data_IF_316614080193
#
_entry.id   IF_316614080193
#
_cell.length_a   1.000
_cell.length_b   1.000
_cell.length_c   1.000
_cell.angle_alpha   90.00
_cell.angle_beta   90.00
_cell.angle_gamma   90.00
#
_symmetry.space_group_name_H-M   'P 1'
#
loop_
_entity.id
_entity.type
_entity.pdbx_description
1 polymer ?
#
# COMPACT_ATOMS: atom_id res chain seq x y z
N UNK A 1 -19.12 -5.75 27.88
CA UNK A 1 -19.52 -6.04 26.08
C UNK A 1 -20.37 -7.53 26.26
N UNK A 2 -21.18 -7.33 25.49
CA UNK A 2 -22.59 -8.32 25.42
C UNK A 2 -22.21 -9.56 24.44
N UNK A 3 -22.10 -10.80 25.10
CA UNK A 3 -22.19 -12.43 24.49
C UNK A 3 -23.21 -12.66 23.93
N UNK A 4 -23.10 -12.83 22.47
CA UNK A 4 -24.17 -13.06 21.51
C UNK A 4 -24.75 -14.64 21.91
N UNK A 5 -26.14 -14.12 21.88
CA UNK A 5 -26.73 -15.40 22.95
C UNK A 5 -28.01 -15.53 21.00
N UNK A 6 -28.54 -16.93 21.06
CA UNK A 6 -29.05 -17.17 19.96
C UNK A 6 -30.53 -16.53 19.71
N UNK A 7 -30.83 -16.37 20.27
CA UNK A 7 -32.23 -15.27 20.61
C UNK A 7 -32.29 -13.61 20.25
N UNK A 8 -30.77 -13.07 20.41
CA UNK A 8 -30.09 -11.87 20.17
C UNK A 8 -29.63 -11.64 18.41
N UNK A 9 -29.80 -12.76 17.79
CA UNK A 9 -29.31 -12.65 16.50
C UNK A 9 -30.13 -12.00 15.18
N UNK A 10 -31.52 -12.20 15.66
CA UNK A 10 -32.16 -11.53 14.78
C UNK A 10 -32.09 -9.92 14.81
N UNK A 11 -31.60 -8.99 15.30
CA UNK A 11 -31.05 -7.97 15.72
C UNK A 11 -29.93 -7.47 14.91
N UNK A 12 -29.19 -8.60 14.68
CA UNK A 12 -27.90 -8.32 13.62
C UNK A 12 -28.51 -8.13 12.27
N UNK A 13 -29.62 -9.05 11.75
CA UNK A 13 -30.14 -8.67 10.36
C UNK A 13 -30.42 -7.87 10.12
N UNK A 14 -31.18 -6.93 11.11
CA UNK A 14 -31.29 -5.42 11.36
C UNK A 14 -30.73 -4.65 10.82
N UNK A 15 -29.42 -4.78 11.35
CA UNK A 15 -28.32 -4.03 11.48
C UNK A 15 -28.31 -3.61 9.79
N UNK A 16 -27.75 -2.64 8.73
CA UNK A 16 -27.41 -1.96 7.76
C UNK A 16 -26.08 -1.91 8.06
N UNK A 17 -25.69 -3.19 7.34
CA UNK A 17 -24.36 -3.76 7.53
C UNK A 17 -23.67 -3.21 6.54
N UNK A 18 -24.07 -2.47 5.18
CA UNK A 18 -23.81 -1.55 4.07
C UNK A 18 -22.76 0.03 4.57
N UNK A 19 -24.03 0.49 5.52
CA UNK A 19 -23.71 1.56 6.08
C UNK A 19 -22.30 1.64 7.37
N UNK A 20 -21.98 0.21 7.55
CA UNK A 20 -20.75 -0.34 8.52
C UNK A 20 -19.41 -0.35 8.23
N UNK A 21 -20.06 -1.55 6.75
CA UNK A 21 -19.31 -1.65 5.90
C UNK A 21 -18.20 -0.47 5.51
N UNK A 22 -18.80 0.57 4.84
CA UNK A 22 -18.63 2.27 4.17
C UNK A 22 -17.54 2.86 5.15
N UNK A 23 -17.82 2.24 6.88
CA UNK A 23 -16.78 3.26 7.78
C UNK A 23 -15.35 1.92 7.56
N UNK A 24 -15.70 0.94 7.62
CA UNK A 24 -14.13 -0.07 7.53
C UNK A 24 -13.33 0.56 6.24
N UNK A 25 -12.20 0.57 6.69
CA UNK A 25 -10.75 0.51 5.35
C UNK A 25 -11.03 -1.54 4.95
N UNK A 26 -11.00 -1.09 3.55
CA UNK A 26 -10.91 -2.68 2.89
C UNK A 26 -9.79 -3.13 3.65
N UNK A 27 -8.51 -2.63 3.79
CA UNK A 27 -7.44 -3.48 5.17
C UNK A 27 -8.12 -3.97 6.28
N UNK A 28 -8.72 -3.43 6.90
CA UNK A 28 -9.33 -3.92 8.29
C UNK A 28 -10.40 -4.59 8.03
N UNK A 29 -11.21 -5.03 7.18
CA UNK A 29 -11.83 -6.04 6.68
C UNK A 29 -11.13 -7.26 6.29
N UNK A 30 -10.48 -6.96 5.55
CA UNK A 30 -9.50 -8.21 4.95
C UNK A 30 -8.40 -8.59 5.70
N UNK A 31 -8.28 -8.05 6.99
CA UNK A 31 -6.87 -8.62 7.96
C UNK A 31 -7.91 -9.00 8.87
N UNK A 32 -9.37 -8.74 8.71
CA UNK A 32 -10.54 -10.32 9.71
C UNK A 32 -10.68 -11.70 9.33
N UNK A 33 -10.60 -11.22 7.94
CA UNK A 33 -11.55 -12.40 6.78
C UNK A 33 -10.10 -13.52 6.34
N UNK A 34 -9.14 -12.96 6.01
CA UNK A 34 -8.36 -13.79 5.47
C UNK A 34 -7.16 -14.34 5.91
N UNK A 35 -6.96 -15.83 6.35
CA UNK A 35 -5.98 -16.65 6.94
C UNK A 35 -4.66 -16.20 7.08
N UNK A 36 -3.65 -16.54 7.65
CA UNK A 36 -2.48 -16.66 7.14
C UNK A 36 -1.94 -17.80 5.39
N UNK A 37 -1.35 -16.81 4.30
CA UNK A 37 -1.48 -17.80 3.14
C UNK A 37 -2.62 -17.71 2.80
N UNK A 38 -3.47 -16.84 2.73
CA UNK A 38 -4.93 -16.75 2.29
C UNK A 38 -4.54 -15.36 1.08
N UNK A 39 -5.45 -15.58 -0.01
CA UNK A 39 -5.51 -13.83 -0.43
C UNK A 39 -6.77 -13.81 -0.77
N UNK A 40 -7.44 -12.54 -0.91
CA UNK A 40 -8.80 -12.45 -1.69
C UNK A 40 -9.15 -12.59 -3.28
N UNK A 41 -10.30 -12.72 -3.46
CA UNK A 41 -10.60 -12.68 -5.08
C UNK A 41 -10.06 -11.44 -5.68
N UNK A 42 -9.88 -11.55 -6.73
CA UNK A 42 -9.17 -10.49 -7.74
C UNK A 42 -10.55 -9.32 -7.66
N UNK A 43 -10.00 -7.85 -7.95
CA UNK A 43 -10.99 -7.00 -8.07
C UNK A 43 -10.22 -6.04 -9.30
N UNK A 44 -11.11 -5.53 -10.15
CA UNK A 44 -10.58 -4.52 -11.13
C UNK A 44 -10.72 -3.09 -10.93
N UNK A 45 -9.54 -2.37 -10.98
CA UNK A 45 -9.27 -0.89 -10.03
C UNK A 45 -9.51 0.06 -11.48
N UNK A 46 -10.71 -0.09 -12.03
CA UNK A 46 -10.76 1.02 -13.14
C UNK A 46 -11.28 2.17 -12.74
N UNK A 47 -11.65 2.54 -11.48
CA UNK A 47 -11.80 3.91 -11.06
C UNK A 47 -10.32 4.66 -11.06
N UNK A 48 -9.24 3.97 -10.39
CA UNK A 48 -8.06 4.96 -10.29
C UNK A 48 -7.26 5.06 -11.20
N UNK A 49 -7.23 4.42 -12.27
CA UNK A 49 -6.94 5.00 -13.72
C UNK A 49 -7.29 6.13 -13.97
N UNK A 50 -8.45 6.80 -13.65
CA UNK A 50 -8.89 8.04 -13.89
C UNK A 50 -7.98 9.31 -12.57
N UNK A 51 -8.54 8.39 -11.47
CA UNK A 51 -7.09 9.45 -10.64
C UNK A 51 -5.96 9.61 -10.33
N UNK A 52 -5.30 8.60 -11.25
CA UNK A 52 -3.47 8.41 -11.39
C UNK A 52 -3.52 9.20 -12.68
N UNK A 53 -4.43 9.86 -13.59
CA UNK A 53 -4.15 10.97 -14.32
C UNK A 53 -4.55 12.45 -13.55
N UNK A 54 -5.19 12.24 -12.56
CA UNK A 54 -5.44 13.73 -11.83
C UNK A 54 -3.77 14.08 -11.22
N UNK A 55 -3.19 13.07 -10.49
CA UNK A 55 -1.78 13.24 -10.09
C UNK A 55 -0.77 13.98 -10.54
N UNK A 56 -1.16 14.37 -12.10
CA UNK A 56 0.21 15.24 -12.63
C UNK A 56 1.25 14.82 -12.79
N UNK A 57 1.51 13.30 -12.42
CA UNK A 57 2.40 12.46 -13.08
C UNK A 57 2.38 12.17 -14.48
N UNK A 58 1.66 12.49 -15.30
CA UNK A 58 1.07 12.17 -16.60
C UNK A 58 0.47 12.85 -17.56
N UNK A 59 1.59 14.11 -17.89
CA UNK A 59 1.82 14.18 -19.78
C UNK A 59 1.98 13.20 -20.59
N UNK A 60 2.85 12.41 -20.05
CA UNK A 60 3.29 11.24 -21.01
C UNK A 60 2.49 9.93 -20.88
N UNK A 61 1.29 9.80 -20.55
CA UNK A 61 1.04 8.78 -20.34
C UNK A 61 -0.04 8.64 -22.07
N UNK A 62 -0.40 8.10 -22.49
CA UNK A 62 -1.30 7.96 -23.65
C UNK A 62 -2.39 8.31 -22.98
N UNK A 63 -3.25 9.15 -23.94
CA UNK A 63 -4.72 8.47 -23.70
C UNK A 63 -5.31 6.99 -23.24
N UNK A 64 -4.78 6.14 -24.28
CA UNK A 64 -5.26 5.00 -24.32
C UNK A 64 -4.10 3.99 -23.73
N UNK A 65 -4.45 3.31 -22.38
CA UNK A 65 -3.79 2.90 -21.59
C UNK A 65 -4.08 1.20 -22.14
N UNK A 66 -3.51 0.01 -22.76
CA UNK A 66 -3.75 -1.11 -23.42
C UNK A 66 -4.03 -1.77 -22.35
N UNK A 67 -4.22 -1.64 -20.83
CA UNK A 67 -3.70 -2.71 -19.90
C UNK A 67 -4.99 -2.86 -18.77
N UNK A 68 -5.37 -3.46 -18.41
CA UNK A 68 -6.36 -3.58 -17.24
C UNK A 68 -5.10 -3.54 -15.64
N UNK A 69 -6.10 -3.05 -15.40
CA UNK A 69 -5.79 -2.72 -13.53
C UNK A 69 -6.26 -3.85 -12.47
N UNK A 70 -5.73 -4.32 -12.04
CA UNK A 70 -6.42 -5.44 -10.91
C UNK A 70 -5.64 -5.06 -9.60
N UNK A 71 -6.43 -5.73 -8.57
CA UNK A 71 -5.64 -5.94 -7.03
C UNK A 71 -5.92 -6.91 -6.62
N UNK A 72 -5.29 -7.62 -5.57
CA UNK A 72 -6.09 -8.16 -4.63
C UNK A 72 -5.22 -8.15 -3.48
N UNK A 73 -6.02 -8.61 -1.55
CA UNK A 73 -5.13 -8.46 -0.54
C UNK A 73 -4.21 -9.58 -0.73
N UNK A 74 -3.31 -10.44 0.23
CA UNK A 74 -2.69 -11.49 0.63
C UNK A 74 -1.86 -11.31 1.65
N UNK A 75 -2.25 -12.16 3.11
CA UNK A 75 -2.13 -12.49 4.43
C UNK A 75 -0.81 -13.27 3.88
N UNK A 76 0.05 -12.47 4.16
CA UNK A 76 1.65 -13.01 4.05
C UNK A 76 2.31 -13.68 5.52
N UNK A 77 1.91 -13.15 6.87
CA UNK A 77 2.10 -12.78 8.10
C UNK A 77 0.88 -12.86 9.24
N UNK A 78 1.28 -13.43 9.88
CA UNK A 78 -0.44 -13.74 11.38
C UNK A 78 -0.35 -12.77 11.77
N UNK A 79 0.40 -11.77 12.30
CA UNK A 79 0.33 -10.52 13.34
C UNK A 79 0.33 -9.59 12.25
N UNK A 80 0.62 -9.35 10.74
CA UNK A 80 0.45 -7.88 9.93
C UNK A 80 -0.58 -8.23 8.97
N UNK A 81 -0.86 -6.75 8.95
CA UNK A 81 -2.03 -6.46 7.66
C UNK A 81 -1.96 -7.04 6.76
N UNK A 82 -2.73 -7.33 6.13
CA UNK A 82 -2.69 -8.31 4.58
C UNK A 82 -2.10 -7.40 3.65
N UNK A 83 -1.02 -7.52 2.61
CA UNK A 83 -0.49 -6.63 1.86
C UNK A 83 -1.43 -6.33 0.47
N UNK A 84 -1.92 -5.05 -0.16
CA UNK A 84 -2.68 -4.98 -1.44
C UNK A 84 -1.48 -5.36 -2.41
N UNK A 85 -1.95 -6.03 -3.53
CA UNK A 85 -0.61 -6.34 -4.18
C UNK A 85 -1.80 -5.85 -5.58
N UNK A 86 -1.36 -5.30 -6.62
CA UNK A 86 -1.78 -4.61 -7.57
C UNK A 86 -0.97 -5.01 -9.02
N UNK A 87 -1.76 -5.07 -9.77
CA UNK A 87 -1.07 -6.23 -11.11
C UNK A 87 -1.63 -5.51 -12.52
N UNK A 88 -0.64 -5.46 -13.99
CA UNK A 88 -1.33 -5.47 -15.02
C UNK A 88 -1.64 -6.33 -15.56
N UNK A 89 -2.88 -6.49 -16.75
CA UNK A 89 -2.87 -7.27 -17.52
C UNK A 89 -3.54 -6.57 -18.66
N UNK A 90 -3.04 -7.55 -20.05
CA UNK A 90 -3.20 -6.97 -21.20
C UNK A 90 -5.04 -7.16 -21.40
N UNK A 91 -5.42 -5.79 -21.96
CA UNK A 91 -6.57 -6.08 -22.34
C UNK A 91 -7.74 -6.68 -22.88
N UNK A 92 -7.26 -7.60 -23.81
CA UNK A 92 -8.02 -9.15 -23.94
C UNK A 92 -7.65 -10.26 -22.76
N UNK A 93 -7.67 -10.47 -21.79
CA UNK A 93 -8.07 -11.47 -21.24
C UNK A 93 -8.98 -12.02 -20.29
N UNK A 94 -9.04 -13.03 -19.88
CA UNK A 94 -10.03 -13.89 -19.42
C UNK A 94 -9.95 -13.78 -17.73
N UNK A 95 -10.99 -14.02 -17.18
CA UNK A 95 -10.84 -13.52 -16.25
C UNK A 95 -10.24 -14.77 -15.02
N UNK A 96 -10.04 -15.90 -16.14
CA UNK A 96 -9.46 -17.32 -15.60
C UNK A 96 -8.24 -17.00 -15.68
N UNK A 97 -7.15 -16.03 -16.73
CA UNK A 97 -6.46 -15.76 -17.04
C UNK A 97 -5.14 -14.84 -16.12
N UNK A 98 -6.34 -13.69 -15.57
CA UNK A 98 -6.34 -12.97 -14.37
C UNK A 98 -6.26 -13.66 -13.31
N UNK A 99 -6.98 -14.59 -12.53
CA UNK A 99 -6.76 -15.01 -11.33
C UNK A 99 -5.65 -16.45 -11.59
N UNK A 100 -5.24 -16.67 -12.72
CA UNK A 100 -4.23 -18.01 -12.74
C UNK A 100 -2.99 -16.67 -12.60
N UNK A 101 -2.90 -15.66 -13.13
CA UNK A 101 -1.39 -14.75 -12.95
C UNK A 101 -1.56 -13.99 -11.03
N UNK A 102 -2.79 -14.20 -10.44
CA UNK A 102 -2.49 -13.92 -9.49
C UNK A 102 -2.05 -14.76 -8.28
N UNK A 103 -2.27 -16.13 -8.90
CA UNK A 103 -2.14 -17.53 -8.06
C UNK A 103 -0.62 -17.70 -8.06
N UNK A 104 -0.15 -17.36 -9.75
CA UNK A 104 1.20 -16.82 -9.64
C UNK A 104 2.11 -15.82 -9.07
N UNK A 105 1.41 -15.15 -8.97
CA UNK A 105 2.08 -13.99 -8.17
C UNK A 105 2.61 -14.37 -6.54
N UNK A 106 1.04 -14.76 -6.04
CA UNK A 106 0.89 -15.05 -4.62
C UNK A 106 2.00 -16.60 -4.53
N UNK A 107 2.50 -17.36 -5.50
CA UNK A 107 3.01 -18.20 -5.23
C UNK A 107 4.55 -18.05 -5.04
N UNK A 108 5.06 -16.83 -5.60
CA UNK A 108 6.32 -16.16 -5.94
C UNK A 108 6.45 -15.44 -4.40
N UNK A 109 5.25 -14.60 -3.99
CA UNK A 109 5.53 -13.43 -3.19
C UNK A 109 5.31 -13.99 -1.86
N UNK A 110 4.34 -15.30 -1.52
CA UNK A 110 4.51 -16.00 -0.16
C UNK A 110 6.04 -16.75 0.17
N UNK A 111 6.65 -17.16 -0.43
CA UNK A 111 7.63 -17.96 0.08
C UNK A 111 8.76 -16.52 0.90
N UNK A 112 8.76 -15.11 0.34
CA UNK A 112 9.92 -13.94 0.63
C UNK A 112 9.21 -13.20 1.27
N UNK A 113 7.88 -13.43 1.82
CA UNK A 113 7.47 -12.59 2.58
C UNK A 113 6.29 -13.27 3.58
N UNK A 114 7.15 -14.60 3.82
CA UNK A 114 6.27 -14.86 4.64
C UNK A 114 7.45 -16.00 6.34
N UNK A 115 8.80 -14.97 5.90
CA UNK A 115 9.17 -15.98 6.33
C UNK A 115 9.68 -15.00 8.27
N UNK A 116 8.45 -14.15 8.51
CA UNK A 116 8.25 -13.60 9.81
C UNK A 116 7.00 -13.74 9.95
N UNK A 117 6.45 -14.00 11.43
CA UNK A 117 5.01 -13.92 11.80
C UNK A 117 4.47 -12.67 12.31
N UNK A 118 5.55 -11.22 12.03
CA UNK A 118 5.30 -9.92 12.33
C UNK A 118 5.22 -8.97 11.22
N UNK A 119 6.14 -9.79 10.30
CA UNK A 119 6.03 -8.50 8.59
C UNK A 119 5.70 -9.45 7.82
N UNK A 120 4.77 -8.82 7.17
CA UNK A 120 4.54 -9.27 5.49
C UNK A 120 4.78 -9.02 4.78
N UNK A 121 5.92 -7.95 4.65
CA UNK A 121 6.83 -7.50 2.95
C UNK A 121 7.62 -8.19 2.59
N UNK A 122 7.96 -7.79 1.49
CA UNK A 122 8.66 -8.99 0.87
C UNK A 122 9.93 -8.46 1.38
N UNK A 123 11.36 -9.32 1.63
CA UNK A 123 12.56 -9.24 1.77
C UNK A 123 13.16 -8.18 0.74
N UNK A 124 13.05 -8.36 -0.45
CA UNK A 124 13.19 -7.27 -1.48
C UNK A 124 13.50 -5.47 -0.85
N UNK A 125 11.78 -5.83 -1.09
CA UNK A 125 11.08 -4.13 -0.90
C UNK A 125 11.86 -3.99 0.63
N UNK A 126 11.59 -4.46 1.79
CA UNK A 126 12.16 -4.19 2.94
C UNK A 126 13.69 -3.49 2.92
N UNK A 127 14.78 -4.44 2.32
CA UNK A 127 15.88 -3.86 2.20
C UNK A 127 16.54 -2.80 0.89
N UNK A 128 15.20 -2.23 -0.17
CA UNK A 128 15.30 -1.75 -1.17
C UNK A 128 15.22 -0.11 -0.24
N UNK A 129 13.89 -0.65 0.74
CA UNK A 129 13.41 1.36 1.61
C UNK A 129 14.86 0.88 2.30
N UNK A 130 15.38 0.32 3.00
CA UNK A 130 16.53 0.76 4.01
C UNK A 130 17.77 0.96 3.79
N UNK A 131 17.92 0.75 2.07
CA UNK A 131 19.18 1.72 1.74
C UNK A 131 18.80 2.72 1.22
N UNK A 132 17.58 3.26 0.73
CA UNK A 132 17.12 4.34 0.11
C UNK A 132 17.21 5.09 0.93
N UNK A 133 16.85 5.08 2.19
CA UNK A 133 16.63 5.82 3.35
C UNK A 133 17.81 6.96 3.29
N UNK A 134 17.93 8.15 3.49
CA UNK A 134 18.88 8.92 3.94
C UNK A 134 19.29 8.75 5.27
N UNK A 135 20.27 8.53 5.60
CA UNK A 135 20.57 8.39 7.41
C UNK A 135 20.51 10.27 7.31
N UNK A 136 20.57 11.13 8.68
CA UNK A 136 20.42 12.31 8.79
C UNK A 136 21.73 13.10 8.60
N UNK A 137 23.03 12.42 9.00
CA UNK A 137 24.28 12.48 8.73
C UNK A 137 24.09 13.13 6.96
N UNK A 138 23.97 11.87 6.08
CA UNK A 138 23.97 12.42 4.82
C UNK A 138 22.90 13.29 4.51
N UNK A 139 22.01 13.63 4.41
CA UNK A 139 21.08 14.90 4.93
C UNK A 139 22.12 16.06 5.25
N UNK A 140 22.59 16.08 6.02
CA UNK A 140 23.42 16.96 6.91
C UNK A 140 24.49 17.08 5.93
N UNK A 141 25.11 16.64 5.48
CA UNK A 141 26.10 16.86 4.80
C UNK A 141 25.64 17.60 3.10
N UNK A 142 24.37 16.90 2.17
CA UNK A 142 23.66 17.40 1.05
C UNK A 142 23.33 18.84 1.18
N UNK A 143 22.79 19.21 2.29
CA UNK A 143 22.65 20.49 3.19
C UNK A 143 23.07 21.64 3.19
N UNK A 144 24.65 21.11 3.93
CA UNK A 144 25.91 22.11 3.96
C UNK A 144 26.24 22.23 3.21
N UNK A 145 26.33 21.02 1.74
CA UNK A 145 27.07 21.69 0.45
C UNK A 145 26.33 22.50 -0.36
N UNK A 146 24.67 22.24 -0.45
CA UNK A 146 23.82 23.14 -1.01
C UNK A 146 24.30 24.78 0.05
N UNK A 147 23.94 24.78 1.14
CA UNK A 147 24.08 25.99 1.61
C UNK A 147 25.24 26.79 1.45
N UNK A 148 26.55 26.23 1.61
CA UNK A 148 27.86 26.78 1.22
C UNK A 148 28.04 27.16 -0.36
N UNK A 149 27.27 26.41 -1.50
CA UNK A 149 27.40 26.89 -2.95
C UNK A 149 26.47 28.17 -3.25
N UNK A 150 25.21 28.29 -1.82
CA UNK A 150 24.05 29.58 -1.82
C UNK A 150 24.77 30.44 -1.53
N UNK A 151 25.77 30.70 -0.29
CA UNK A 151 26.22 31.33 0.78
C UNK A 151 27.03 31.94 -0.40
N UNK A 152 27.63 31.87 -1.30
CA UNK A 152 28.59 31.95 -2.40
C UNK A 152 28.10 33.01 -3.29
N UNK A 153 26.98 32.80 -3.59
CA UNK A 153 26.21 33.47 -4.69
C UNK A 153 25.33 34.45 -3.38
N UNK A 154 25.62 34.99 -2.00
CA UNK A 154 25.05 36.05 -0.81
C UNK A 154 23.70 35.28 -0.76
N UNK A 155 22.97 33.88 -1.20
CA UNK A 155 21.49 33.64 -0.73
C UNK A 155 22.64 32.76 0.73
N UNK A 156 22.00 33.53 1.79
CA UNK A 156 21.71 32.74 3.52
C UNK A 156 20.62 32.29 3.62
N UNK A 157 20.51 30.63 3.81
CA UNK A 157 19.40 30.11 4.13
C UNK A 157 19.46 30.25 5.71
N UNK A 158 18.39 30.82 6.32
CA UNK A 158 18.12 30.94 7.88
C UNK A 158 17.58 29.64 8.86
N UNK A 159 17.94 29.03 9.42
CA UNK A 159 17.76 28.09 10.05
C UNK A 159 16.24 28.40 10.27
N UNK A 160 15.27 26.78 10.07
CA UNK A 160 14.05 26.74 10.61
C UNK A 160 13.83 27.63 12.35
N UNK A 161 12.51 28.12 12.32
CA UNK A 161 12.07 28.90 13.92
C UNK A 161 12.71 27.43 15.11
N UNK A 162 12.01 26.09 14.68
CA UNK A 162 11.48 24.95 15.41
C UNK A 162 13.37 24.80 15.89
N UNK A 163 13.93 24.68 14.94
CA UNK A 163 15.80 24.44 15.33
C UNK A 163 16.44 25.54 16.30
N UNK A 164 15.75 26.84 16.34
CA UNK A 164 16.40 27.65 17.29
C UNK A 164 15.73 27.96 18.43
N UNK A 165 15.41 27.01 19.57
CA UNK A 165 14.74 26.80 20.85
C UNK A 165 15.80 27.08 21.32
N UNK A 166 15.95 28.39 22.48
CA UNK A 166 17.12 28.27 23.29
C UNK A 166 17.32 27.51 24.58
N UNK A 167 16.20 26.58 24.50
CA UNK A 167 16.13 25.31 25.64
C UNK A 167 15.48 24.02 25.11
#
# INVERSE_FOLDING_TARGET
>A
MLKPNATRLTNFIKINYRQIIAYYSDLDLFNRVLNKSERSCIFNCKKDLDKIRDTGIKKEIPYYFPQSFYAFYLKTASYDTPCRIEFFMNERHSLQEASEKADLISSILLPISSLNEFYGLPIPQIEAHRRAVFKPHEINLLFNSLSRTLNSYGVSLLEKRRSRRPF
#
